data_IF_297799784494
#
_entry.id   IF_297799784494
#
_cell.length_a   1.000
_cell.length_b   1.000
_cell.length_c   1.000
_cell.angle_alpha   90.00
_cell.angle_beta   90.00
_cell.angle_gamma   90.00
#
_symmetry.space_group_name_H-M   'P 1'
#
loop_
_entity.id
_entity.type
_entity.pdbx_description
1 polymer ?
#
# COMPACT_ATOMS: atom_id res chain seq x y z
N UNK A 1 16.74 4.57 -11.99
CA UNK A 1 17.57 5.94 -11.88
C UNK A 1 19.07 5.96 -11.29
N UNK A 2 20.00 6.23 -11.91
CA UNK A 2 21.52 7.04 -10.93
C UNK A 2 21.17 8.16 -10.24
N UNK A 3 21.70 8.31 -9.03
CA UNK A 3 21.44 9.73 -8.27
C UNK A 3 22.06 10.99 -8.89
N UNK A 4 23.40 10.76 -9.60
CA UNK A 4 24.06 11.40 -10.61
C UNK A 4 23.49 12.10 -12.00
N UNK A 5 22.15 11.50 -12.33
CA UNK A 5 21.09 12.16 -13.13
C UNK A 5 20.46 13.43 -12.52
N UNK A 6 20.50 14.59 -12.39
CA UNK A 6 19.52 15.82 -12.02
C UNK A 6 18.60 15.37 -12.33
N UNK A 7 17.60 14.64 -11.44
CA UNK A 7 16.39 14.36 -11.24
C UNK A 7 15.58 15.23 -10.65
N UNK A 8 14.33 15.62 -11.41
CA UNK A 8 13.38 16.97 -10.84
C UNK A 8 12.01 16.15 -10.67
N UNK A 9 11.58 16.60 -8.97
CA UNK A 9 10.47 16.11 -8.63
C UNK A 9 9.88 17.32 -8.59
N UNK A 10 8.40 17.60 -9.13
CA UNK A 10 7.56 18.74 -9.15
C UNK A 10 5.76 18.72 -8.81
N UNK A 11 5.73 18.98 -8.57
CA UNK A 11 4.00 19.00 -8.27
C UNK A 11 3.63 20.11 -8.74
N UNK A 12 2.31 19.86 -10.01
CA UNK A 12 1.67 20.85 -10.69
C UNK A 12 -0.18 20.67 -9.70
N UNK A 13 -0.60 21.44 -9.55
CA UNK A 13 -1.88 21.69 -9.14
C UNK A 13 -2.73 22.38 -10.30
N UNK A 14 -3.82 21.86 -9.87
CA UNK A 14 -5.38 22.32 -10.98
C UNK A 14 -4.90 23.30 -11.18
N UNK A 15 -4.43 24.46 -10.28
CA UNK A 15 -4.63 26.05 -10.16
C UNK A 15 -3.27 26.01 -11.24
N UNK A 16 -2.24 24.87 -11.64
CA UNK A 16 -1.72 25.75 -12.45
C UNK A 16 -0.40 25.88 -11.86
N UNK A 17 -0.11 25.80 -10.63
CA UNK A 17 0.70 26.35 -9.77
C UNK A 17 1.72 25.27 -9.32
N UNK A 18 2.59 25.61 -9.91
CA UNK A 18 3.88 24.28 -10.08
C UNK A 18 4.60 24.76 -8.43
N UNK A 19 4.38 23.78 -7.36
CA UNK A 19 5.30 23.88 -6.10
C UNK A 19 6.70 23.14 -6.73
N UNK A 20 7.98 23.98 -7.32
CA UNK A 20 9.01 23.27 -7.09
C UNK A 20 9.50 22.87 -5.99
N UNK A 21 8.97 21.98 -5.12
CA UNK A 21 9.48 20.93 -3.69
C UNK A 21 10.42 20.24 -3.63
N UNK A 22 11.78 20.17 -4.90
CA UNK A 22 12.72 18.96 -5.19
C UNK A 22 13.41 19.16 -4.08
N UNK A 23 13.86 20.90 -3.02
CA UNK A 23 14.41 20.78 -1.66
C UNK A 23 13.65 20.58 -0.51
N UNK A 24 12.84 19.67 -0.30
CA UNK A 24 11.94 19.12 0.83
C UNK A 24 12.51 17.73 0.56
N UNK A 25 12.42 17.01 -0.42
CA UNK A 25 12.65 15.82 -0.79
C UNK A 25 13.89 15.59 -0.57
N UNK A 26 14.21 14.33 0.44
CA UNK A 26 15.96 13.96 0.39
C UNK A 26 16.40 12.78 -0.67
N UNK A 27 17.39 12.95 -1.64
CA UNK A 27 17.90 12.26 -2.65
C UNK A 27 19.14 11.43 -1.83
N UNK A 28 18.85 10.03 -1.89
CA UNK A 28 20.45 9.28 -1.93
C UNK A 28 20.76 8.18 -2.82
N UNK A 29 22.03 8.13 -3.01
CA UNK A 29 22.49 7.75 -3.86
C UNK A 29 22.43 5.80 -3.32
N UNK A 30 21.79 4.80 -3.96
CA UNK A 30 21.89 3.68 -3.51
C UNK A 30 21.85 2.72 -4.26
N UNK A 31 22.00 1.32 -3.67
CA UNK A 31 21.52 -0.30 -4.88
C UNK A 31 20.40 -0.04 -5.61
N UNK A 32 19.49 -0.85 -6.40
CA UNK A 32 18.34 -0.94 -6.80
C UNK A 32 18.01 -2.76 -6.09
N UNK A 33 17.34 -3.37 -5.25
CA UNK A 33 16.90 -4.26 -4.64
C UNK A 33 15.16 -4.72 -4.95
N UNK A 34 14.89 -5.54 -5.47
CA UNK A 34 13.46 -6.33 -6.00
C UNK A 34 13.36 -7.29 -4.87
N UNK A 35 14.27 -7.77 -4.35
CA UNK A 35 13.87 -9.18 -3.21
C UNK A 35 12.35 -8.90 -2.77
N UNK A 36 11.74 -7.60 -2.35
CA UNK A 36 10.59 -7.89 -1.30
C UNK A 36 9.25 -7.40 -1.98
N UNK A 37 9.63 -7.11 -2.96
CA UNK A 37 8.46 -6.27 -4.15
C UNK A 37 7.71 -7.01 -4.64
N UNK A 38 6.22 -6.78 -4.90
CA UNK A 38 5.33 -7.11 -5.85
C UNK A 38 5.11 -6.68 -6.87
N UNK A 39 5.30 -7.19 -8.39
CA UNK A 39 4.73 -6.59 -9.72
C UNK A 39 3.51 -6.21 -9.46
N UNK A 40 3.06 -4.23 -9.57
CA UNK A 40 1.75 -4.09 -9.96
C UNK A 40 0.86 -4.73 -10.93
N UNK A 41 -0.07 -4.92 -10.34
CA UNK A 41 -1.36 -5.67 -11.61
C UNK A 41 -0.97 -7.02 -11.12
N UNK A 42 -0.25 -7.57 -10.85
CA UNK A 42 0.21 -9.05 -10.90
C UNK A 42 -1.18 -9.64 -9.40
N UNK A 43 -2.42 -9.15 -9.50
CA UNK A 43 -3.34 -9.97 -8.96
C UNK A 43 -3.45 -11.48 -9.29
N UNK A 44 -2.57 -12.39 -8.55
CA UNK A 44 -2.87 -13.52 -8.89
C UNK A 44 -4.24 -13.96 -7.94
N UNK A 45 -5.17 -13.81 -8.64
CA UNK A 45 -6.41 -14.39 -7.72
C UNK A 45 -6.31 -16.33 -6.90
N UNK A 46 -4.63 -15.58 -6.11
CA UNK A 46 -4.86 -16.88 -4.87
C UNK A 46 -5.38 -16.49 -3.89
N UNK A 47 -6.59 -16.49 -3.29
CA UNK A 47 -6.93 -17.28 -2.34
C UNK A 47 -6.20 -17.96 -1.21
N UNK A 48 -4.83 -17.91 -1.40
CA UNK A 48 -4.56 -18.68 0.00
C UNK A 48 -4.16 -17.97 0.96
N UNK A 49 -5.42 -17.61 1.33
CA UNK A 49 -5.30 -17.67 3.20
C UNK A 49 -4.27 -17.09 4.05
N UNK A 50 -4.13 -16.58 4.23
CA UNK A 50 -2.72 -15.94 4.85
C UNK A 50 -2.77 -16.93 6.06
N UNK A 51 -1.57 -17.52 6.03
CA UNK A 51 -1.82 -19.02 7.22
C UNK A 51 -0.48 -17.60 8.27
N UNK A 52 -1.07 -18.01 8.95
CA UNK A 52 -0.46 -17.15 10.42
C UNK A 52 0.23 -17.57 11.05
N UNK A 53 1.30 -18.73 10.21
CA UNK A 53 2.62 -19.07 10.30
C UNK A 53 3.91 -18.29 9.40
N UNK A 54 2.86 -18.45 8.42
CA UNK A 54 3.80 -17.34 7.62
C UNK A 54 4.29 -15.75 8.18
N UNK A 55 3.21 -15.46 8.14
CA UNK A 55 2.92 -13.68 9.07
C UNK A 55 4.02 -13.84 10.89
N UNK A 56 3.47 -15.11 11.22
CA UNK A 56 4.37 -15.20 12.72
C UNK A 56 5.89 -15.60 12.09
N UNK A 57 6.39 -16.04 11.04
CA UNK A 57 7.84 -16.32 10.23
C UNK A 57 8.22 -14.77 10.01
N UNK A 58 7.94 -14.02 9.25
CA UNK A 58 7.95 -12.88 8.72
C UNK A 58 7.78 -11.98 10.14
N UNK A 59 7.34 -11.95 10.95
CA UNK A 59 7.55 -11.04 12.25
C UNK A 59 8.60 -11.28 13.18
N UNK A 60 9.04 -12.91 13.19
CA UNK A 60 10.13 -13.56 14.19
C UNK A 60 11.14 -13.20 13.25
N UNK A 61 11.37 -12.74 11.85
CA UNK A 61 12.69 -12.63 11.52
C UNK A 61 13.23 -11.05 11.95
N UNK A 62 13.29 -10.80 13.24
CA UNK A 62 13.40 -9.45 14.14
C UNK A 62 14.48 -8.73 13.14
N UNK A 63 14.91 -8.19 11.90
CA UNK A 63 15.64 -7.13 11.21
C UNK A 63 15.68 -6.36 10.11
N UNK A 64 13.88 -5.91 10.40
CA UNK A 64 13.96 -4.84 9.91
C UNK A 64 14.04 -3.61 10.73
N UNK A 65 14.85 -3.29 11.43
CA UNK A 65 15.55 -2.18 12.22
C UNK A 65 16.22 -2.04 10.25
N UNK A 66 15.31 -0.72 9.96
CA UNK A 66 16.20 -0.22 8.12
C UNK A 66 17.03 0.98 9.03
N UNK A 67 18.40 0.42 9.26
CA UNK A 67 19.59 1.18 9.17
C UNK A 67 20.25 1.49 8.13
N UNK A 68 20.22 3.03 7.90
CA UNK A 68 21.20 3.50 6.76
C UNK A 68 22.85 2.63 7.09
N UNK A 69 23.03 1.25 6.24
CA UNK A 69 24.02 0.92 6.16
C UNK A 69 24.89 1.45 5.41
N UNK A 70 25.94 2.29 5.92
CA UNK A 70 27.03 3.01 5.62
C UNK A 70 28.19 1.91 4.70
N UNK A 71 27.23 1.08 4.12
CA UNK A 71 28.87 -0.37 3.80
C UNK A 71 28.66 0.28 2.24
N UNK A 72 29.31 1.46 2.10
CA UNK A 72 29.59 1.67 0.35
C UNK A 72 30.75 1.24 0.42
N UNK A 73 30.27 -0.06 -0.88
CA UNK A 73 31.24 -0.54 -1.81
C UNK A 73 30.82 0.53 -3.02
N UNK A 74 32.08 1.36 -3.42
CA UNK A 74 31.94 2.38 -4.17
C UNK A 74 31.64 2.39 -5.34
N UNK A 75 31.26 1.41 -6.31
CA UNK A 75 30.91 1.14 -7.39
C UNK A 75 29.75 0.69 -7.73
N UNK A 76 28.64 0.18 -6.93
CA UNK A 76 27.58 -0.62 -7.27
C UNK A 76 25.85 0.90 -7.42
N UNK A 77 26.41 1.80 -7.10
CA UNK A 77 25.53 2.89 -6.70
C UNK A 77 24.63 3.07 -8.45
N UNK A 78 23.64 2.24 -8.73
CA UNK A 78 22.53 2.28 -9.84
C UNK A 78 21.57 2.69 -9.62
N UNK A 79 21.11 3.23 -8.34
CA UNK A 79 19.45 3.93 -8.16
C UNK A 79 19.86 5.14 -7.41
N UNK A 80 18.86 5.71 -7.06
CA UNK A 80 18.42 6.88 -6.59
C UNK A 80 17.16 6.42 -5.54
N UNK A 81 17.57 7.00 -4.52
CA UNK A 81 16.27 6.59 -3.26
C UNK A 81 15.81 7.83 -2.96
N UNK A 82 14.30 8.19 -3.22
CA UNK A 82 13.55 9.68 -2.89
C UNK A 82 12.28 9.12 -1.83
N UNK A 83 12.75 9.89 -0.48
CA UNK A 83 11.94 9.82 0.64
C UNK A 83 11.65 11.25 0.98
N UNK A 84 10.68 11.18 2.06
CA UNK A 84 10.19 12.67 2.76
C UNK A 84 9.16 12.77 2.56
N UNK A 85 8.36 13.55 2.91
CA UNK A 85 6.98 14.41 3.57
C UNK A 85 6.96 15.57 2.48
N UNK A 86 5.88 15.31 2.03
CA UNK A 86 5.15 16.81 0.86
C UNK A 86 3.71 17.11 1.46
N UNK A 87 3.90 18.65 1.98
CA UNK A 87 2.80 19.55 2.09
C UNK A 87 2.40 19.83 0.89
N UNK A 88 0.89 19.51 0.65
CA UNK A 88 0.38 20.06 -0.71
C UNK A 88 -0.78 20.23 -0.82
N UNK A 89 -1.68 21.18 -1.61
CA UNK A 89 -2.45 21.47 -1.34
C UNK A 89 -4.07 20.60 -1.69
N UNK A 90 -4.86 20.66 -0.72
CA UNK A 90 -5.63 19.35 -0.74
C UNK A 90 -6.88 19.62 -1.77
N UNK A 91 -6.14 19.23 -3.40
CA UNK A 91 -6.49 19.87 -4.61
C UNK A 91 -6.20 18.39 -5.84
N UNK A 92 -6.72 18.15 -6.66
CA UNK A 92 -6.18 17.71 -7.84
C UNK A 92 -4.67 17.96 -8.07
N UNK A 93 -4.20 17.36 -8.71
CA UNK A 93 -2.67 17.30 -8.32
C UNK A 93 -2.15 16.48 -9.35
N UNK A 94 -0.85 16.50 -9.59
CA UNK A 94 -0.03 15.73 -10.57
C UNK A 94 1.12 15.78 -9.91
N UNK A 95 2.15 15.00 -9.25
CA UNK A 95 3.49 14.67 -9.11
C UNK A 95 4.26 14.06 -10.29
N UNK A 96 4.95 14.70 -10.74
CA UNK A 96 6.08 14.22 -11.83
C UNK A 96 7.55 14.34 -11.14
N UNK A 97 7.55 13.10 -11.43
CA UNK A 97 9.50 12.81 -11.64
C UNK A 97 10.41 12.13 -12.76
N UNK A 98 10.96 13.03 -13.17
CA UNK A 98 11.26 13.45 -14.60
C UNK A 98 12.92 13.75 -14.65
N UNK A 99 13.60 13.50 -15.73
CA UNK A 99 15.07 13.92 -15.73
C UNK A 99 15.07 15.34 -16.51
N UNK A 100 15.95 16.25 -15.99
CA UNK A 100 16.66 17.41 -16.16
C UNK A 100 15.86 17.49 -18.02
N UNK A 101 15.45 18.32 -18.38
CA UNK A 101 15.08 18.63 -19.49
C UNK A 101 14.76 18.26 -20.60
N UNK A 102 13.67 16.98 -20.06
CA UNK A 102 12.52 16.05 -20.80
C UNK A 102 11.48 17.15 -20.05
N UNK A 103 11.17 17.90 -20.81
CA UNK A 103 10.11 18.80 -20.53
C UNK A 103 9.98 20.63 -20.54
N UNK A 104 11.10 20.88 -20.21
CA UNK A 104 11.91 22.17 -20.54
C UNK A 104 12.65 22.27 -21.05
N UNK A 105 12.52 22.45 -23.16
CA UNK A 105 13.41 22.91 -23.78
C UNK A 105 14.45 23.36 -23.88
N UNK A 106 15.25 22.89 -23.42
CA UNK A 106 16.84 23.36 -23.37
C UNK A 106 17.96 22.07 -23.03
N UNK A 107 17.83 21.38 -22.43
CA UNK A 107 18.74 20.14 -22.72
C UNK A 107 18.58 18.70 -22.27
N UNK A 108 18.15 17.90 -23.41
CA UNK A 108 17.76 16.74 -23.13
C UNK A 108 18.57 15.80 -22.52
N UNK A 109 18.57 14.79 -21.54
CA UNK A 109 19.61 13.63 -21.23
C UNK A 109 19.19 12.74 -21.96
N UNK A 110 20.38 12.78 -22.48
CA UNK A 110 21.08 11.29 -23.51
C UNK A 110 19.61 9.87 -23.10
N UNK A 111 18.98 9.51 -24.19
CA UNK A 111 17.71 8.79 -23.93
C UNK A 111 18.45 7.63 -23.27
N UNK A 112 19.46 7.01 -24.08
CA UNK A 112 20.23 5.72 -23.45
C UNK A 112 20.55 5.71 -22.20
N UNK A 113 20.20 6.67 -21.53
CA UNK A 113 21.29 6.60 -19.65
C UNK A 113 19.61 7.03 -19.25
N UNK A 114 18.53 7.09 -19.37
CA UNK A 114 17.01 6.96 -18.92
C UNK A 114 17.19 5.60 -18.57
N UNK A 115 16.74 5.41 -17.68
CA UNK A 115 15.34 3.75 -17.47
C UNK A 115 15.07 4.23 -15.83
N UNK A 116 13.51 4.22 -16.13
CA UNK A 116 12.67 4.46 -14.98
C UNK A 116 12.12 3.41 -14.91
N UNK A 117 12.59 2.41 -14.44
CA UNK A 117 12.35 0.91 -13.09
C UNK A 117 12.70 1.66 -12.06
N UNK A 118 11.88 1.58 -11.48
CA UNK A 118 11.39 2.32 -10.16
C UNK A 118 10.43 0.85 -9.31
N UNK A 119 11.39 1.24 -7.62
CA UNK A 119 10.22 0.69 -6.55
C UNK A 119 9.47 1.80 -5.87
N UNK A 120 8.34 1.63 -5.31
CA UNK A 120 7.80 2.54 -4.30
C UNK A 120 7.61 1.72 -3.07
N UNK A 121 8.42 1.93 -2.12
CA UNK A 121 8.32 2.04 -0.89
C UNK A 121 7.26 1.67 0.10
N UNK A 122 7.13 2.89 -0.04
CA UNK A 122 5.65 3.69 0.68
C UNK A 122 5.38 4.65 -0.14
N UNK A 123 4.05 5.09 -0.31
CA UNK A 123 3.30 5.76 -0.72
C UNK A 123 2.07 6.10 -0.43
N UNK A 124 2.15 7.34 0.75
CA UNK A 124 0.32 7.68 1.26
C UNK A 124 0.33 8.61 1.74
N UNK A 125 -1.20 9.29 2.00
CA UNK A 125 -1.47 10.50 2.44
C UNK A 125 -1.65 10.57 3.56
N UNK A 126 -1.57 11.52 4.13
CA UNK A 126 -1.74 11.76 5.47
C UNK A 126 -1.23 10.80 6.39
N UNK A 127 -1.57 10.85 7.83
CA UNK A 127 -1.16 9.59 9.35
C UNK A 127 -1.78 8.19 8.67
N UNK A 128 -0.64 7.22 9.07
CA UNK A 128 -0.74 5.86 9.04
C UNK A 128 -1.54 5.30 9.65
N UNK A 129 -1.97 4.54 9.62
CA UNK A 129 -2.99 3.89 11.12
C UNK A 129 -3.03 2.28 10.68
N UNK A 130 -3.69 1.26 11.94
CA UNK A 130 -2.65 0.31 11.52
C UNK A 130 -3.48 -0.98 10.88
N UNK A 131 -4.51 -0.29 9.89
CA UNK A 131 -5.01 -1.25 9.39
C UNK A 131 -5.04 -0.71 7.71
N UNK A 132 -4.92 0.18 7.84
CA UNK A 132 -4.53 0.78 6.39
C UNK A 132 -3.41 0.21 5.31
N UNK A 133 -4.42 -0.08 4.35
CA UNK A 133 -2.97 -0.70 3.39
C UNK A 133 -3.22 -0.07 2.55
N UNK A 134 -2.26 0.30 1.50
CA UNK A 134 -1.79 1.42 0.61
C UNK A 134 -1.50 0.33 -0.49
N UNK A 135 -2.28 0.37 -1.51
CA UNK A 135 -2.08 -0.26 -3.49
C UNK A 135 -0.65 -0.36 -3.15
N UNK A 136 0.20 1.07 -3.90
CA UNK A 136 1.09 1.05 -4.27
C UNK A 136 2.60 0.66 -2.73
N UNK A 137 2.12 0.36 -1.67
CA UNK A 137 3.30 0.08 -0.77
C UNK A 137 4.09 -1.79 -0.94
N UNK A 138 5.19 -1.66 -1.73
CA UNK A 138 6.52 -2.36 -1.85
C UNK A 138 6.40 -2.92 -3.04
N UNK A 139 5.92 -1.94 -3.93
CA UNK A 139 5.48 -2.56 -5.47
C UNK A 139 6.64 -2.19 -6.27
N UNK A 140 6.87 -3.05 -7.41
CA UNK A 140 7.88 -2.69 -8.12
C UNK A 140 7.40 -2.93 -9.65
N UNK A 141 7.79 -1.68 -10.61
CA UNK A 141 7.69 -1.21 -11.88
C UNK A 141 8.99 -1.54 -12.91
N UNK A 142 9.24 -2.64 -13.79
CA UNK A 142 10.41 -2.77 -14.48
C UNK A 142 9.84 -1.94 -16.18
N UNK A 143 10.84 -0.67 -15.97
CA UNK A 143 11.22 -0.25 -17.78
C UNK A 143 11.18 -1.46 -18.80
N UNK A 144 10.52 -1.89 -19.43
CA UNK A 144 11.31 -2.18 -20.96
C UNK A 144 11.77 -1.33 -21.89
N UNK A 145 11.31 -0.01 -22.17
CA UNK A 145 12.19 0.73 -23.06
C UNK A 145 12.90 2.22 -22.22
N UNK A 146 13.70 2.88 -22.45
CA UNK A 146 14.64 4.00 -22.13
C UNK A 146 13.94 4.96 -21.62
N UNK A 147 12.99 4.98 -23.22
CA UNK A 147 11.70 6.20 -22.55
C UNK A 147 10.42 5.90 -22.59
N UNK A 148 10.14 5.11 -21.75
CA UNK A 148 9.33 4.91 -20.86
C UNK A 148 8.43 5.87 -19.94
N UNK A 149 7.18 6.27 -20.00
CA UNK A 149 6.41 6.89 -19.06
C UNK A 149 5.06 6.14 -18.58
N UNK A 150 5.48 6.11 -17.07
CA UNK A 150 4.69 5.50 -16.13
C UNK A 150 3.50 6.56 -15.33
N UNK A 151 2.41 6.41 -15.34
CA UNK A 151 1.27 6.82 -14.90
C UNK A 151 0.59 6.04 -14.11
N UNK A 152 0.47 6.58 -12.92
CA UNK A 152 -0.42 6.17 -12.32
C UNK A 152 -1.37 7.36 -11.24
N UNK A 153 -2.82 6.46 -11.69
CA UNK A 153 -3.77 7.72 -11.35
C UNK A 153 -4.54 7.17 -9.80
N UNK A 154 -4.12 8.02 -8.90
CA UNK A 154 -4.51 8.06 -7.72
C UNK A 154 -6.00 8.26 -7.09
N UNK A 155 -7.10 7.84 -7.25
CA UNK A 155 -7.89 8.22 -6.35
C UNK A 155 -8.21 8.08 -5.07
N UNK A 156 -8.26 9.50 -4.25
CA UNK A 156 -8.13 9.43 -2.77
C UNK A 156 -9.62 9.80 -2.17
N UNK A 157 -9.97 8.68 -1.41
CA UNK A 157 -11.20 8.62 -0.19
C UNK A 157 -9.78 9.26 1.14
N UNK A 158 -10.99 10.62 1.89
CA UNK A 158 -11.13 10.99 2.39
C UNK A 158 -11.52 9.54 3.66
N UNK A 159 -11.00 9.74 5.06
CA UNK A 159 -11.30 8.67 6.10
C UNK A 159 -11.29 8.86 7.08
N UNK A 160 -12.61 8.95 8.17
CA UNK A 160 -12.34 8.97 9.65
C UNK A 160 -12.39 7.68 10.15
N UNK A 161 -10.93 7.78 10.89
CA UNK A 161 -11.07 6.50 11.24
C UNK A 161 -11.33 7.07 13.16
N UNK A 162 -12.15 6.00 13.88
CA UNK A 162 -12.68 6.25 15.16
C UNK A 162 -12.76 4.97 16.04
N UNK A 163 -11.46 5.17 16.80
CA UNK A 163 -10.89 4.21 17.77
C UNK A 163 -11.89 3.34 18.89
N UNK A 164 -12.00 2.36 19.51
CA UNK A 164 -12.64 2.28 20.75
C UNK A 164 -12.80 3.18 22.05
N UNK A 165 -11.66 3.88 22.05
CA UNK A 165 -11.49 5.15 22.86
C UNK A 165 -12.20 6.02 22.59
N UNK A 166 -13.23 6.22 21.55
CA UNK A 166 -13.68 7.62 20.61
C UNK A 166 -12.23 8.64 20.33
N UNK A 167 -10.92 7.88 20.27
CA UNK A 167 -10.30 9.20 19.39
C UNK A 167 -10.73 8.87 18.16
N UNK A 168 -10.48 10.34 17.64
CA UNK A 168 -10.89 10.67 16.10
C UNK A 168 -9.50 10.82 15.35
N UNK A 169 -9.23 10.34 14.22
CA UNK A 169 -7.91 9.89 13.02
C UNK A 169 -8.71 10.43 11.96
N UNK A 170 -8.22 11.39 11.15
CA UNK A 170 -7.92 12.12 9.89
C UNK A 170 -6.92 11.66 9.27
N UNK A 171 -7.19 10.75 8.39
CA UNK A 171 -6.46 9.89 7.33
C UNK A 171 -7.44 9.65 5.68
N UNK A 172 -6.34 9.10 4.97
CA UNK A 172 -6.65 9.07 3.61
C UNK A 172 -6.57 7.50 3.11
N UNK A 173 -7.51 7.34 2.35
CA UNK A 173 -7.39 5.72 1.69
C UNK A 173 -7.37 5.70 0.29
N UNK A 174 -6.51 5.41 -0.84
CA UNK A 174 -6.14 5.73 -2.46
C UNK A 174 -6.69 4.14 -2.88
N UNK A 175 -7.07 4.41 -4.33
CA UNK A 175 -7.41 3.50 -5.19
C UNK A 175 -6.17 3.87 -6.24
N UNK A 176 -5.78 2.67 -6.76
CA UNK A 176 -4.60 3.21 -7.98
C UNK A 176 -5.18 2.79 -9.24
N UNK A 177 -4.97 3.15 -10.13
CA UNK A 177 -4.68 2.65 -11.74
C UNK A 177 -3.47 2.83 -12.19
N UNK A 178 -2.55 2.05 -13.05
CA UNK A 178 -1.23 2.07 -13.30
C UNK A 178 -1.71 2.52 -14.71
N UNK A 179 -1.01 2.60 -15.54
CA UNK A 179 -0.71 2.98 -17.08
C UNK A 179 0.96 3.23 -17.52
N UNK A 180 1.49 2.13 -18.41
CA UNK A 180 2.62 2.25 -18.69
C UNK A 180 2.61 3.12 -20.28
N UNK A 181 3.15 3.63 -21.09
CA UNK A 181 3.63 3.83 -22.66
C UNK A 181 5.12 4.14 -22.46
N UNK A 182 5.26 3.05 -23.92
CA UNK A 182 6.73 3.90 -24.48
C UNK A 182 6.79 4.55 -25.54
N UNK A 183 6.96 5.90 -25.25
CA UNK A 183 7.37 7.31 -25.85
C UNK A 183 7.35 6.68 -27.44
N UNK A 184 7.34 6.94 -28.35
CA UNK A 184 7.73 7.07 -29.66
C UNK A 184 7.23 8.30 -30.62
N UNK A 185 8.85 8.52 -30.68
CA UNK A 185 8.68 9.78 -31.55
C UNK A 185 9.59 10.91 -30.76
N UNK A 186 9.34 11.97 -31.02
CA UNK A 186 9.95 13.57 -30.31
C UNK A 186 9.15 14.02 -29.38
N UNK A 187 7.95 13.70 -29.25
CA UNK A 187 6.63 14.25 -28.73
C UNK A 187 6.21 12.96 -27.43
N UNK A 188 6.43 13.89 -25.95
CA UNK A 188 6.21 13.56 -25.21
C UNK A 188 7.59 13.12 -24.34
N UNK A 189 6.91 13.32 -22.88
CA UNK A 189 7.77 13.29 -21.82
C UNK A 189 8.40 12.33 -20.46
N UNK A 190 9.27 11.45 -20.50
CA UNK A 190 9.32 10.34 -20.03
C UNK A 190 9.37 10.53 -18.44
N UNK A 191 9.16 9.44 -17.82
CA UNK A 191 9.37 9.71 -16.22
C UNK A 191 8.04 9.40 -15.38
N UNK A 192 8.08 9.15 -14.68
CA UNK A 192 7.00 8.98 -13.54
C UNK A 192 6.23 9.58 -12.78
N UNK A 193 4.70 9.69 -13.38
CA UNK A 193 3.67 10.33 -13.03
C UNK A 193 2.40 10.09 -12.45
N UNK A 194 2.40 10.75 -10.69
CA UNK A 194 1.31 10.01 -9.81
C UNK A 194 0.37 11.58 -9.87
N UNK A 195 -0.74 10.94 -10.73
CA UNK A 195 -1.83 12.28 -10.87
C UNK A 195 -2.82 11.36 -9.92
N UNK A 196 -3.14 12.45 -8.96
CA UNK A 196 -4.06 12.41 -7.59
C UNK A 196 -5.27 12.93 -7.85
N UNK A 197 -6.28 12.26 -7.56
CA UNK A 197 -7.65 13.40 -7.62
C UNK A 197 -8.23 13.07 -6.08
N UNK A 198 -9.06 13.89 -5.55
CA UNK A 198 -9.68 13.46 -4.24
C UNK A 198 -11.32 13.37 -4.50
N UNK A 199 -11.87 12.47 -4.27
CA UNK A 199 -13.21 11.74 -4.27
C UNK A 199 -14.04 12.44 -3.66
N UNK A 200 -15.53 13.14 -4.26
CA UNK A 200 -16.20 13.78 -3.18
C UNK A 200 -17.20 12.88 -2.26
N UNK A 201 -16.39 11.76 -1.90
CA UNK A 201 -16.79 10.73 -1.06
C UNK A 201 -16.14 10.74 -0.14
N UNK A 202 -16.50 10.57 1.69
CA UNK A 202 -16.08 10.19 2.83
C UNK A 202 -16.80 9.10 3.22
N UNK A 203 -15.36 8.34 3.79
CA UNK A 203 -15.44 7.17 4.17
C UNK A 203 -15.22 7.44 6.15
N UNK A 204 -16.45 6.50 7.24
CA UNK A 204 -16.48 6.41 8.62
C UNK A 204 -15.93 5.12 8.67
N UNK A 205 -14.83 4.59 9.38
CA UNK A 205 -14.55 3.71 10.07
C UNK A 205 -14.31 3.80 11.86
N UNK A 206 -15.22 2.91 12.10
CA UNK A 206 -15.87 3.16 13.92
C UNK A 206 -15.46 1.69 14.20
N UNK A 207 -14.67 2.00 15.19
CA UNK A 207 -14.27 0.37 15.55
C UNK A 207 -14.82 0.31 17.17
N UNK A 208 -15.94 -0.55 17.11
CA UNK A 208 -16.85 -1.13 17.84
C UNK A 208 -16.54 -2.51 18.84
N UNK A 209 -15.56 -2.25 19.80
CA UNK A 209 -15.02 -3.21 21.13
C UNK A 209 -16.63 -3.98 21.11
N UNK A 210 -16.19 -5.46 21.43
CA UNK A 210 -17.46 -6.00 21.94
C UNK A 210 -17.69 -5.80 23.69
N UNK A 211 -18.51 -5.25 24.41
CA UNK A 211 -18.35 -5.15 25.97
C UNK A 211 -18.12 -6.35 26.15
N UNK A 212 -17.78 -6.75 27.64
CA UNK A 212 -17.39 -8.31 28.36
C UNK A 212 -19.09 -8.82 28.67
N UNK A 213 -20.01 -8.10 28.72
CA UNK A 213 -21.22 -8.74 29.18
C UNK A 213 -21.62 -9.01 28.03
N UNK A 214 -21.38 -8.99 26.36
CA UNK A 214 -21.82 -9.25 25.82
C UNK A 214 -20.88 -10.54 25.23
N UNK A 215 -19.82 -10.98 25.81
CA UNK A 215 -19.70 -12.06 25.87
C UNK A 215 -20.01 -13.10 27.37
N UNK A 216 -20.52 -12.62 28.41
CA UNK A 216 -20.75 -13.13 29.24
C UNK A 216 -22.35 -13.71 28.93
N UNK A 217 -23.21 -12.99 28.11
CA UNK A 217 -24.43 -13.35 27.67
C UNK A 217 -24.29 -14.42 26.70
N UNK A 218 -23.19 -14.42 25.86
CA UNK A 218 -22.68 -15.77 24.91
C UNK A 218 -21.88 -16.81 25.13
N UNK A 219 -21.51 -16.92 26.60
CA UNK A 219 -20.99 -17.92 27.37
C UNK A 219 -22.29 -18.37 28.22
N UNK A 220 -23.27 -17.63 28.84
CA UNK A 220 -24.35 -18.56 29.28
C UNK A 220 -24.92 -19.25 28.75
N UNK A 221 -25.33 -18.71 27.55
CA UNK A 221 -26.09 -19.21 25.96
C UNK A 221 -24.96 -20.51 25.89
N UNK A 222 -23.74 -20.69 25.90
CA UNK A 222 -23.20 -21.99 25.24
C UNK A 222 -23.68 -23.21 26.10
N UNK A 223 -23.32 -22.14 27.73
CA UNK A 223 -23.31 -23.29 28.50
C UNK A 223 -24.54 -24.30 28.90
N UNK A 224 -26.00 -22.96 28.73
CA UNK A 224 -27.24 -23.64 28.91
C UNK A 224 -27.88 -24.56 27.49
N UNK A 225 -27.16 -24.54 26.47
CA UNK A 225 -27.21 -25.06 24.83
C UNK A 225 -26.64 -26.54 25.74
N UNK A 226 -25.24 -26.42 26.25
CA UNK A 226 -24.51 -28.00 26.29
C UNK A 226 -25.74 -28.70 27.11
N UNK A 227 -26.35 -28.10 27.86
CA UNK A 227 -26.82 -28.52 29.02
C UNK A 227 -27.82 -29.32 28.58
N UNK A 228 -29.08 -28.18 28.21
CA UNK A 228 -30.01 -28.86 26.91
C UNK A 228 -29.65 -29.87 26.02
N UNK A 229 -29.27 -29.95 25.19
CA UNK A 229 -28.78 -30.65 24.43
C UNK A 229 -28.08 -31.83 24.61
N UNK A 230 -27.27 -32.52 26.02
CA UNK A 230 -27.20 -33.50 26.39
C UNK A 230 -28.17 -34.03 27.03
N UNK A 231 -29.03 -33.24 27.55
CA UNK A 231 -30.44 -34.11 27.94
C UNK A 231 -31.26 -34.80 27.69
N UNK A 232 -31.58 -34.07 26.41
CA UNK A 232 -32.57 -34.15 25.09
C UNK A 232 -31.64 -35.47 24.72
N UNK A 233 -30.53 -35.47 24.48
CA UNK A 233 -29.83 -37.20 23.70
C UNK A 233 -29.96 -38.24 24.56
N UNK A 234 -29.84 -37.99 25.91
CA UNK A 234 -29.98 -39.13 26.92
C UNK A 234 -31.26 -39.55 26.90
N UNK A 235 -32.22 -38.54 26.85
CA UNK A 235 -33.68 -38.73 26.52
C UNK A 235 -33.96 -39.92 25.44
N UNK A 236 -34.03 -39.80 24.35
CA UNK A 236 -33.33 -40.14 23.14
C UNK A 236 -32.92 -41.28 23.17
N UNK A 237 -31.78 -41.87 23.59
CA UNK A 237 -30.93 -43.04 23.42
C UNK A 237 -31.86 -43.89 24.63
N UNK A 238 -32.05 -43.24 25.42
CA UNK A 238 -32.72 -44.31 26.51
C UNK A 238 -34.31 -44.80 25.77
N UNK A 239 -35.06 -43.52 25.41
CA UNK A 239 -36.53 -44.15 24.33
C UNK A 239 -36.00 -45.09 23.50
N UNK A 240 -35.20 -44.87 22.48
CA UNK A 240 -34.94 -46.16 22.15
C UNK A 240 -34.34 -47.34 22.11
N UNK A 241 -33.32 -46.86 23.12
CA UNK A 241 -32.71 -48.56 23.72
C UNK A 241 -33.90 -49.31 25.21
N UNK A 242 -34.96 -48.44 25.63
CA UNK A 242 -36.46 -48.85 26.13
C UNK A 242 -37.00 -49.84 24.68
N UNK A 243 -37.25 -48.98 23.13
CA UNK A 243 -38.19 -49.58 22.79
C UNK A 243 -37.58 -50.45 21.63
N UNK A 244 -36.68 -51.00 21.60
CA UNK A 244 -35.02 -51.78 21.59
C UNK A 244 -35.59 -53.45 21.76
N UNK A 245 -35.85 -53.09 23.09
CA UNK A 245 -35.95 -53.75 23.90
C UNK A 245 -37.26 -54.71 24.30
N UNK A 246 -38.17 -53.83 23.96
CA UNK A 246 -39.73 -54.67 23.59
C UNK A 246 -39.80 -54.94 22.30
N UNK A 247 -38.88 -55.14 21.28
CA UNK A 247 -39.05 -56.03 20.24
C UNK A 247 -37.87 -57.15 19.90
N UNK A 248 -37.20 -57.70 21.26
CA UNK A 248 -36.49 -58.40 21.48
C UNK A 248 -37.31 -59.32 22.48
#
# INVERSE_FOLDING_TARGET
MICLIDLTVDVIDAAGEGLHMTHELRKISTTFEVRSAHLLGDDDDDDSRLNVKQVVMAANSNTDSFSPNNDVTENTQTACRIFGNLDVNKVTGNLHITALGHGYGYYNTAVELLNFTHRIDEFSFGTHYPRLVNPLDNSVEIAEAHKEAFLYFLSIVPTTYIDNNNHVLLTNQYSVTDYSRVIEGRTGIPGIFFKYDIEPISVRIAENGVSFFTFLVRLSGLVGGIWVTAGFALKIVNRIWSSLQKYL
#
